data_IF_863867690749
#
_entry.id   IF_863867690749
#
_cell.length_a   1.000
_cell.length_b   1.000
_cell.length_c   1.000
_cell.angle_alpha   90.00
_cell.angle_beta   90.00
_cell.angle_gamma   90.00
#
_symmetry.space_group_name_H-M   'P 1'
#
loop_
_entity.id
_entity.type
_entity.pdbx_description
1 polymer ?
#
# COMPACT_ATOMS: atom_id res chain seq x y z
N UNK A 1 30.42 11.35 19.46
CA UNK A 1 28.98 11.00 19.52
C UNK A 1 28.44 9.74 18.99
N UNK A 2 27.73 8.82 19.28
CA UNK A 2 27.39 7.52 19.20
C UNK A 2 25.71 7.66 19.04
N UNK A 3 25.26 8.06 17.44
CA UNK A 3 24.15 7.63 16.73
C UNK A 3 23.45 6.39 17.27
N UNK A 4 22.70 6.16 18.30
CA UNK A 4 22.31 4.90 18.40
C UNK A 4 20.79 5.09 17.47
N UNK A 5 21.02 4.85 16.49
CA UNK A 5 19.98 5.05 15.79
C UNK A 5 18.92 3.57 15.96
N UNK A 6 18.06 3.87 15.94
CA UNK A 6 17.06 2.47 17.13
C UNK A 6 16.35 2.03 15.17
N UNK A 7 17.10 1.24 14.62
CA UNK A 7 16.57 0.66 13.50
C UNK A 7 15.50 -0.28 13.66
N UNK A 8 14.97 -1.11 14.69
CA UNK A 8 14.04 -1.88 15.05
C UNK A 8 13.02 -1.31 14.85
N UNK A 9 12.51 -0.14 15.20
CA UNK A 9 11.20 1.04 15.21
C UNK A 9 10.85 1.00 13.95
N UNK A 10 11.94 1.41 13.24
CA UNK A 10 11.18 2.06 11.85
C UNK A 10 11.21 0.46 10.95
N UNK A 11 11.74 -0.54 11.66
CA UNK A 11 10.84 -1.57 10.87
C UNK A 11 9.51 -2.34 11.60
N UNK A 12 9.45 -2.00 12.45
CA UNK A 12 8.22 -2.42 13.35
C UNK A 12 7.05 -1.82 13.09
N UNK A 13 7.45 -0.42 12.74
CA UNK A 13 6.07 0.77 11.94
C UNK A 13 5.90 0.28 10.84
N UNK A 14 6.98 0.19 10.11
CA UNK A 14 6.59 0.19 8.49
C UNK A 14 5.68 -1.62 8.80
N UNK A 15 6.14 -2.66 8.90
CA UNK A 15 5.57 -3.93 9.58
C UNK A 15 4.03 -3.58 9.67
N UNK A 16 3.75 -3.16 11.01
CA UNK A 16 2.74 -2.90 11.65
C UNK A 16 1.27 -2.12 10.10
N UNK A 17 2.33 -1.09 9.61
CA UNK A 17 1.73 -0.27 8.29
C UNK A 17 1.26 -1.06 7.39
N UNK A 18 1.81 -2.02 6.91
CA UNK A 18 2.00 -3.14 5.86
C UNK A 18 0.16 -4.10 6.72
N UNK A 19 0.64 -4.58 7.08
CA UNK A 19 -0.54 -5.17 8.33
C UNK A 19 -1.68 -4.85 8.42
N UNK A 20 -1.73 -3.49 8.58
CA UNK A 20 -2.66 -2.74 8.93
C UNK A 20 -3.82 -2.51 7.29
N UNK A 21 -2.70 -1.97 6.17
CA UNK A 21 -3.04 -2.45 5.11
C UNK A 21 -3.71 -3.20 4.37
N UNK A 22 -3.03 -4.35 4.61
CA UNK A 22 -3.51 -5.87 4.15
C UNK A 22 -5.25 -6.04 5.00
N UNK A 23 -4.87 -5.81 6.19
CA UNK A 23 -6.89 -5.82 6.99
C UNK A 23 -7.57 -5.46 6.47
N UNK A 24 -7.19 -4.01 5.93
CA UNK A 24 -8.22 -2.76 5.59
C UNK A 24 -8.72 -3.49 3.97
N UNK A 25 -7.94 -4.06 3.43
CA UNK A 25 -7.75 -4.73 2.03
C UNK A 25 -8.85 -5.76 2.16
N UNK A 26 -8.42 -7.02 2.77
CA UNK A 26 -9.71 -8.24 3.48
C UNK A 26 -10.68 -7.28 3.89
N UNK A 27 -10.77 -6.63 4.95
CA UNK A 27 -12.80 -5.67 4.88
C UNK A 27 -12.80 -5.18 4.25
N UNK A 28 -12.48 -4.50 3.39
CA UNK A 28 -12.93 -4.23 2.12
C UNK A 28 -13.66 -5.16 1.20
N UNK A 29 -13.21 -6.34 0.53
CA UNK A 29 -13.32 -7.12 -0.20
C UNK A 29 -14.21 -7.54 0.30
N UNK A 30 -14.35 -8.05 1.42
CA UNK A 30 -15.55 -8.77 1.97
C UNK A 30 -16.31 -8.12 1.79
N UNK A 31 -16.30 -6.96 2.51
CA UNK A 31 -17.60 -5.77 2.59
C UNK A 31 -18.32 -5.91 0.74
N UNK A 32 -18.05 -5.68 -0.06
CA UNK A 32 -18.03 -5.49 -1.60
C UNK A 32 -18.17 -6.66 -2.38
N UNK A 33 -17.71 -8.05 -1.49
CA UNK A 33 -18.61 -9.25 -1.80
C UNK A 33 -19.85 -9.47 -1.23
N UNK A 34 -20.14 -9.08 -0.27
CA UNK A 34 -21.45 -9.08 0.99
C UNK A 34 -22.65 -8.14 -0.56
N UNK A 35 -22.04 -6.72 -0.51
CA UNK A 35 -22.72 -6.05 -1.03
C UNK A 35 -23.45 -6.50 -2.68
N UNK A 36 -22.00 -7.12 -3.52
CA UNK A 36 -22.05 -7.83 -4.76
C UNK A 36 -23.42 -8.65 -4.67
N UNK A 37 -23.54 -9.91 -3.41
CA UNK A 37 -24.45 -10.61 -3.57
C UNK A 37 -25.64 -9.78 -2.91
N UNK A 38 -25.90 -9.02 -2.35
CA UNK A 38 -27.52 -8.40 -2.44
C UNK A 38 -28.05 -8.07 -2.98
N UNK A 39 -27.17 -6.88 -3.98
CA UNK A 39 -27.62 -6.94 -5.85
C UNK A 39 -27.53 -7.72 -7.00
N UNK A 40 -26.87 -9.07 -6.55
CA UNK A 40 -27.25 -9.90 -7.30
C UNK A 40 -28.32 -10.56 -6.64
N UNK A 41 -29.00 -10.65 -5.70
CA UNK A 41 -30.40 -11.21 -5.38
C UNK A 41 -31.26 -9.83 -5.63
N UNK A 42 -30.96 -9.04 -5.83
CA UNK A 42 -31.94 -7.78 -6.60
C UNK A 42 -32.40 -7.79 -7.76
N UNK A 43 -31.48 -8.45 -8.50
CA UNK A 43 -30.95 -9.11 -10.05
C UNK A 43 -30.62 -7.49 -10.97
N UNK A 44 -29.95 -6.30 -9.97
CA UNK A 44 -29.30 -5.25 -10.31
C UNK A 44 -27.82 -6.13 -11.14
N UNK A 45 -27.73 -6.58 -12.78
CA UNK A 45 -26.71 -7.37 -13.18
C UNK A 45 -25.44 -6.23 -12.91
N UNK A 46 -25.81 -4.75 -13.49
CA UNK A 46 -24.45 -3.41 -13.54
C UNK A 46 -24.12 -3.56 -12.03
N UNK A 47 -24.64 -3.26 -11.01
CA UNK A 47 -24.31 -3.12 -9.65
C UNK A 47 -23.80 -4.40 -9.28
N UNK A 48 -24.07 -5.44 -9.21
CA UNK A 48 -23.61 -6.74 -9.42
C UNK A 48 -21.80 -6.99 -10.04
N UNK A 49 -21.81 -6.43 -11.21
CA UNK A 49 -20.74 -6.73 -11.81
C UNK A 49 -19.63 -5.50 -11.52
N UNK A 50 -19.67 -4.15 -11.14
CA UNK A 50 -19.17 -3.48 -10.55
C UNK A 50 -18.56 -3.73 -9.28
N UNK A 51 -19.80 -3.92 -8.28
CA UNK A 51 -19.18 -4.83 -7.03
C UNK A 51 -18.02 -5.85 -6.94
N UNK A 52 -18.62 -6.77 -8.34
CA UNK A 52 -17.78 -8.06 -8.29
C UNK A 52 -16.24 -7.44 -8.83
N UNK A 53 -16.47 -6.37 -10.05
CA UNK A 53 -14.65 -6.35 -10.17
C UNK A 53 -14.12 -5.04 -8.99
N UNK A 54 -14.80 -4.73 -8.11
CA UNK A 54 -14.18 -4.16 -7.44
C UNK A 54 -13.59 -5.01 -6.15
N UNK A 55 -14.58 -6.25 -5.88
CA UNK A 55 -13.89 -7.06 -4.76
C UNK A 55 -12.97 -7.93 -4.89
N UNK A 56 -12.74 -8.25 -6.84
CA UNK A 56 -11.68 -8.57 -7.37
C UNK A 56 -10.22 -7.72 -6.98
N UNK A 57 -10.30 -6.65 -7.46
CA UNK A 57 -9.53 -5.34 -7.40
C UNK A 57 -8.87 -5.45 -5.64
N UNK A 58 -9.71 -5.27 -4.92
CA UNK A 58 -9.14 -5.34 -3.15
C UNK A 58 -8.32 -6.90 -2.77
N UNK A 59 -9.66 -8.20 -3.20
CA UNK A 59 -8.71 -9.03 -3.15
C UNK A 59 -7.00 -9.34 -3.73
N UNK A 60 -6.89 -8.89 -4.91
CA UNK A 60 -5.59 -8.81 -5.85
C UNK A 60 -4.51 -7.73 -4.82
N UNK A 61 -5.17 -6.77 -4.48
CA UNK A 61 -4.18 -5.68 -3.39
C UNK A 61 -3.74 -6.51 -2.38
N UNK A 62 -4.79 -7.01 -1.43
CA UNK A 62 -4.66 -7.57 0.05
C UNK A 62 -3.52 -9.00 -1.14
N UNK A 63 -3.24 -9.66 -1.71
CA UNK A 63 -2.71 -10.89 -1.93
C UNK A 63 -1.31 -10.12 -1.86
N UNK A 64 -1.05 -9.19 -3.21
CA UNK A 64 0.25 -8.61 -2.82
C UNK A 64 0.61 -7.82 -1.79
N UNK A 65 -0.27 -7.13 -1.13
CA UNK A 65 0.93 -6.53 0.13
C UNK A 65 0.64 -7.81 0.86
N UNK A 66 -0.09 -9.09 1.32
CA UNK A 66 0.21 -10.16 2.44
C UNK A 66 1.29 -10.67 2.02
N UNK A 67 1.99 -10.72 0.86
CA UNK A 67 3.10 -11.68 -0.11
C UNK A 67 3.91 -10.15 0.34
N UNK A 68 3.84 -9.46 0.35
CA UNK A 68 4.90 -8.13 0.50
C UNK A 68 5.36 -8.35 2.03
N UNK A 69 4.34 -8.45 2.92
CA UNK A 69 4.49 -8.59 4.38
C UNK A 69 5.54 -9.85 5.04
N UNK A 70 4.95 -10.75 3.90
CA UNK A 70 5.17 -12.07 4.32
C UNK A 70 7.15 -12.41 3.60
N UNK A 71 7.37 -11.74 3.00
CA UNK A 71 8.75 -11.55 2.42
C UNK A 71 10.08 -10.71 3.49
N UNK A 72 9.32 -9.30 3.54
CA UNK A 72 10.12 -8.48 4.54
C UNK A 72 10.10 -9.03 5.96
N UNK A 73 9.41 -10.20 6.84
CA UNK A 73 9.52 -10.48 7.78
C UNK A 73 10.41 -11.64 7.67
N UNK A 74 11.08 -12.13 6.40
CA UNK A 74 11.98 -13.12 6.67
C UNK A 74 13.63 -12.57 5.92
N UNK A 75 13.09 -11.51 4.89
CA UNK A 75 14.39 -11.15 4.87
C UNK A 75 15.40 -9.93 6.04
N UNK A 76 16.74 -10.44 5.89
CA UNK A 76 16.98 -9.12 6.72
C UNK A 76 17.53 -8.23 6.39
N UNK A 77 17.19 -7.52 7.47
CA UNK A 77 17.06 -5.69 7.28
C UNK A 77 18.00 -5.06 6.57
N UNK A 78 19.09 -5.39 6.51
CA UNK A 78 20.67 -5.11 5.42
C UNK A 78 20.00 -5.50 3.85
N UNK A 79 19.55 -6.28 3.53
CA UNK A 79 19.05 -6.43 2.30
C UNK A 79 17.43 -5.67 1.72
N UNK A 80 17.17 -5.05 2.37
CA UNK A 80 15.85 -4.78 2.61
C UNK A 80 15.87 -3.65 0.90
N UNK A 81 16.95 -2.65 1.05
CA UNK A 81 17.16 -1.68 -0.32
C UNK A 81 17.92 -2.16 -1.69
N UNK A 82 18.16 -3.54 -1.44
CA UNK A 82 18.08 -4.61 -2.63
C UNK A 82 16.97 -5.04 -3.32
N UNK A 83 16.44 -5.71 -2.36
CA UNK A 83 14.96 -5.97 -2.46
C UNK A 83 13.66 -5.48 -2.89
N UNK A 84 13.87 -4.03 -2.34
CA UNK A 84 12.79 -2.75 -3.28
C UNK A 84 13.20 -2.33 -4.25
N UNK A 85 14.73 -2.46 -4.29
CA UNK A 85 15.57 -2.18 -5.99
C UNK A 85 14.86 -2.93 -6.98
N UNK A 86 15.42 -4.30 -6.69
CA UNK A 86 15.28 -5.25 -7.69
C UNK A 86 13.56 -5.34 -8.14
N UNK A 87 12.42 -4.87 -7.45
CA UNK A 87 11.11 -4.89 -7.66
C UNK A 87 10.61 -3.52 -7.95
N UNK A 88 10.21 -3.01 -8.99
CA UNK A 88 9.00 -2.70 -9.17
C UNK A 88 7.96 -2.44 -8.07
N UNK A 89 8.17 -2.00 -7.43
CA UNK A 89 7.08 -2.03 -5.98
C UNK A 89 6.17 -1.04 -6.68
N UNK A 90 4.69 -1.85 -7.49
CA UNK A 90 3.35 -1.75 -7.85
C UNK A 90 2.77 -0.21 -6.93
N UNK A 91 2.85 -0.58 -5.76
CA UNK A 91 2.41 -0.10 -4.03
C UNK A 91 3.05 1.65 -4.60
N UNK A 92 2.17 2.40 -4.51
CA UNK A 92 2.26 4.04 -4.60
C UNK A 92 2.10 4.60 -6.13
N UNK A 93 2.34 4.07 -6.89
CA UNK A 93 2.35 4.13 -8.45
C UNK A 93 0.78 4.90 -9.15
N UNK A 94 0.22 4.26 -8.41
CA UNK A 94 -1.32 4.20 -8.91
C UNK A 94 -2.17 5.22 -7.47
N UNK A 95 -1.56 5.85 -6.59
CA UNK A 95 -2.24 6.47 -5.80
C UNK A 95 -3.23 7.60 -6.42
N UNK A 96 -2.28 8.39 -7.31
CA UNK A 96 -3.09 9.63 -7.95
C UNK A 96 -4.29 8.87 -9.22
N UNK A 97 -4.49 7.57 -9.68
CA UNK A 97 -5.65 7.07 -10.07
C UNK A 97 -6.37 6.15 -9.15
N UNK A 98 -6.14 5.87 -7.95
CA UNK A 98 -7.08 5.30 -6.98
C UNK A 98 -7.90 6.82 -6.16
N UNK A 99 -7.56 8.16 -6.17
CA UNK A 99 -8.17 9.05 -5.90
C UNK A 99 -8.91 10.09 -6.86
N UNK A 100 -8.31 9.80 -8.17
CA UNK A 100 -9.01 10.24 -9.57
C UNK A 100 -10.21 9.67 -9.61
N UNK A 101 -10.24 8.49 -9.48
CA UNK A 101 -11.12 7.24 -10.05
C UNK A 101 -12.38 7.58 -8.35
N UNK A 102 -11.62 7.51 -7.41
CA UNK A 102 -12.78 7.61 -6.58
C UNK A 102 -13.60 8.77 -6.94
N UNK A 103 -12.80 10.04 -6.83
CA UNK A 103 -13.51 11.30 -7.17
C UNK A 103 -14.69 11.48 -8.57
N UNK A 104 -14.28 10.28 -9.04
CA UNK A 104 -14.85 10.07 -10.22
C UNK A 104 -16.36 9.31 -9.77
N UNK A 105 -16.34 8.58 -8.91
CA UNK A 105 -17.31 7.73 -8.58
C UNK A 105 -18.51 8.81 -7.52
N UNK A 106 -18.14 9.73 -6.76
CA UNK A 106 -18.21 10.71 -6.26
C UNK A 106 -19.22 11.15 -7.08
N UNK A 107 -18.41 12.42 -8.13
CA UNK A 107 -19.31 12.91 -9.18
C UNK A 107 -20.51 12.03 -10.01
N UNK A 108 -20.15 10.56 -10.34
CA UNK A 108 -21.01 10.03 -10.88
C UNK A 108 -22.52 10.11 -9.55
N UNK A 109 -21.96 9.65 -8.60
CA UNK A 109 -22.87 9.22 -7.48
C UNK A 109 -23.79 10.12 -7.39
N UNK A 110 -23.79 11.97 -7.81
CA UNK A 110 -24.36 12.92 -7.73
C UNK A 110 -25.41 13.09 -8.86
N UNK A 111 -25.19 12.11 -9.78
CA UNK A 111 -25.70 12.08 -11.01
C UNK A 111 -27.06 10.87 -11.04
N UNK A 112 -26.43 9.71 -10.22
CA UNK A 112 -27.23 8.38 -10.83
C UNK A 112 -27.48 7.95 -9.08
N UNK A 113 -26.55 7.35 -7.93
CA UNK A 113 -26.49 7.48 -6.67
C UNK A 113 -26.00 5.64 -6.92
N UNK A 114 -25.34 5.51 -6.16
CA UNK A 114 -24.93 3.93 -5.44
C UNK A 114 -23.38 3.79 -5.50
N UNK A 115 -22.74 4.64 -5.64
CA UNK A 115 -21.48 4.73 -5.81
C UNK A 115 -20.43 5.36 -4.54
N UNK A 116 -20.73 5.79 -3.82
CA UNK A 116 -19.97 6.82 -2.81
C UNK A 116 -19.87 5.48 -1.87
N UNK A 117 -20.22 4.48 -1.28
CA UNK A 117 -19.35 3.35 -0.12
C UNK A 117 -17.87 3.39 -1.12
N UNK A 118 -18.29 2.68 -2.55
CA UNK A 118 -17.26 2.43 -3.35
C UNK A 118 -16.18 3.67 -3.37
N UNK A 119 -16.63 4.47 -3.22
CA UNK A 119 -15.71 5.79 -4.05
C UNK A 119 -14.72 6.30 -2.27
N UNK A 120 -15.63 6.23 -1.39
CA UNK A 120 -14.39 6.57 -0.27
C UNK A 120 -13.66 5.25 0.07
N UNK A 121 -14.00 4.00 -0.16
CA UNK A 121 -13.03 3.15 -0.02
C UNK A 121 -11.66 3.15 -1.21
N UNK A 122 -11.89 3.20 -1.98
CA UNK A 122 -10.76 3.85 -2.96
C UNK A 122 -9.61 4.84 -2.46
N UNK A 123 -10.40 5.82 -2.12
CA UNK A 123 -9.89 7.52 -1.51
C UNK A 123 -8.68 6.49 -0.46
N UNK A 124 -9.29 6.27 0.51
CA UNK A 124 -8.94 5.36 1.56
C UNK A 124 -7.43 4.43 0.97
N UNK A 125 -8.27 3.41 0.25
CA UNK A 125 -7.07 2.27 -0.54
C UNK A 125 -5.45 3.34 -0.47
N UNK A 126 -5.95 4.63 -1.83
CA UNK A 126 -4.63 5.45 -2.45
C UNK A 126 -3.85 5.94 -0.75
N UNK A 127 -5.17 6.58 -0.13
CA UNK A 127 -4.36 7.39 0.81
C UNK A 127 -3.17 6.20 1.69
N UNK A 128 -3.49 4.66 2.31
CA UNK A 128 -2.91 3.91 2.69
C UNK A 128 -1.90 3.41 1.89
N UNK A 129 -1.63 3.47 0.79
CA UNK A 129 -0.78 3.15 -0.39
C UNK A 129 0.42 4.26 -1.00
N UNK A 130 0.08 5.40 -0.37
CA UNK A 130 0.87 6.59 -0.08
C UNK A 130 1.70 6.58 1.35
N UNK A 131 0.88 6.22 2.26
CA UNK A 131 1.59 5.63 3.50
C UNK A 131 2.52 4.56 3.71
N UNK A 132 2.00 3.64 3.02
CA UNK A 132 2.93 2.26 2.83
C UNK A 132 4.14 2.95 1.79
N UNK A 133 4.22 3.37 1.01
CA UNK A 133 5.30 3.75 -0.15
C UNK A 133 6.00 4.65 0.73
N UNK A 134 5.75 5.79 1.63
CA UNK A 134 6.46 6.47 2.31
C UNK A 134 7.34 5.44 3.41
N UNK A 135 6.98 4.61 4.49
CA UNK A 135 7.50 3.55 5.07
C UNK A 135 8.24 2.81 4.55
N UNK A 136 8.03 2.15 3.15
CA UNK A 136 9.00 1.33 2.18
C UNK A 136 10.45 2.29 1.82
N UNK A 137 10.15 3.14 1.37
CA UNK A 137 11.36 4.45 1.31
C UNK A 137 12.51 4.73 2.15
N UNK A 138 11.65 4.99 3.32
CA UNK A 138 12.13 5.27 4.91
C UNK A 138 12.94 3.72 4.99
N UNK A 139 12.42 2.65 5.21
CA UNK A 139 13.25 1.17 5.11
C UNK A 139 14.16 1.38 4.44
N UNK A 140 14.38 1.55 2.82
CA UNK A 140 15.18 1.69 2.19
C UNK A 140 16.54 2.25 2.33
N UNK A 141 15.87 3.41 2.82
CA UNK A 141 17.00 4.63 2.93
C UNK A 141 17.95 3.64 4.36
N UNK A 142 16.82 3.69 5.36
CA UNK A 142 17.23 2.98 6.35
C UNK A 142 18.26 1.91 6.17
N UNK A 143 17.63 1.02 5.30
CA UNK A 143 18.50 -0.45 5.62
C UNK A 143 19.89 -0.31 4.58
N UNK A 144 19.98 0.82 3.25
CA UNK A 144 20.91 1.00 2.95
C UNK A 144 22.06 1.47 3.72
N UNK A 145 21.89 2.30 4.66
CA UNK A 145 22.78 3.37 5.76
C UNK A 145 23.26 2.55 6.24
N UNK A 146 22.38 1.19 6.80
CA UNK A 146 22.95 0.72 7.91
C UNK A 146 23.73 -0.86 7.36
N UNK A 147 23.06 -1.27 6.13
CA UNK A 147 24.25 -2.30 5.04
C UNK A 147 25.90 -1.65 4.58
N UNK A 148 25.99 -0.29 4.76
CA UNK A 148 27.07 0.68 4.25
C UNK A 148 27.80 0.66 5.60
N UNK A 149 27.14 1.05 6.61
CA UNK A 149 27.89 1.73 7.71
C UNK A 149 28.40 0.04 8.58
N UNK A 150 27.96 -0.87 8.02
CA UNK A 150 28.12 -2.34 8.52
C UNK A 150 29.83 -2.82 7.61
N UNK A 151 29.85 -2.57 6.24
CA UNK A 151 30.66 -2.92 5.32
C UNK A 151 31.98 -1.57 5.70
N UNK A 152 31.67 -0.49 6.31
CA UNK A 152 32.74 0.55 6.95
C UNK A 152 33.12 1.16 5.14
N UNK A 153 31.94 1.42 4.43
CA UNK A 153 32.23 2.34 3.06
C UNK A 153 31.59 3.37 3.64
N UNK A 154 31.30 4.17 4.46
CA UNK A 154 30.85 5.29 5.09
C UNK A 154 30.95 5.94 4.46
N UNK A 155 32.31 6.47 3.18
CA UNK A 155 33.04 7.62 2.71
C UNK A 155 32.60 7.65 0.61
N UNK A 156 31.50 6.25 0.78
CA UNK A 156 30.86 6.26 -0.64
C UNK A 156 29.33 6.49 0.00
N UNK A 157 29.04 7.29 0.78
CA UNK A 157 27.15 7.77 1.42
C UNK A 157 27.83 9.44 0.75
N UNK A 158 27.20 9.68 -0.51
CA UNK A 158 26.69 10.76 -0.99
C UNK A 158 25.14 11.35 -0.35
N UNK A 159 25.41 12.15 0.75
CA UNK A 159 23.84 12.80 0.83
C UNK A 159 23.55 14.01 0.06
N UNK A 160 22.55 13.16 -1.03
CA UNK A 160 21.88 14.54 -1.83
C UNK A 160 21.17 15.60 -0.81
N UNK A 161 21.49 16.63 -1.10
CA UNK A 161 20.72 17.88 -0.44
C UNK A 161 19.02 17.76 -0.68
N UNK A 162 17.89 17.53 -0.13
CA UNK A 162 17.02 17.84 -0.77
C UNK A 162 16.39 19.12 -0.79
N UNK A 163 17.51 20.10 -0.95
CA UNK A 163 16.74 21.21 -1.41
C UNK A 163 18.00 22.65 -2.18
N UNK A 164 18.91 21.39 -3.04
CA UNK A 164 19.59 21.69 -4.11
C UNK A 164 19.20 21.11 -5.30
#
# INVERSE_FOLDING_TARGET
MRIKARFPEVRENALRMIKMYTMFLWMNSLLLAMIMGVEALKINLIATFEYLVATVFFITSALISSELFHQLRRIPFRKYWRFFKARSFIVGEYLTVHIITGLVFIVADLLRGGFAPLAIMIIIKGVFEYMVVKYINNLTVASFLYDEILKGEVDRLSMIDPFR
#
